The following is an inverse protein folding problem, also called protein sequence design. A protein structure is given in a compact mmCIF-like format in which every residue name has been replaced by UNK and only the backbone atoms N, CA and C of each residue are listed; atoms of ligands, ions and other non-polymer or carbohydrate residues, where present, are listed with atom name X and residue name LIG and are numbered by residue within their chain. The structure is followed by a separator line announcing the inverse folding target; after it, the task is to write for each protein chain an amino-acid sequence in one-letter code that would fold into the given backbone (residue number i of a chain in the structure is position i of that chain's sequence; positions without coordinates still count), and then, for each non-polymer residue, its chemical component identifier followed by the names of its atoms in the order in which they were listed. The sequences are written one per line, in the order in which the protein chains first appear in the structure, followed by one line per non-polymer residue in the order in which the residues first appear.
data_IF_855146789947
#
_entry.id   IF_855146789947
#
_cell.length_a   1.000
_cell.length_b   1.000
_cell.length_c   1.000
_cell.angle_alpha   90.00
_cell.angle_beta   90.00
_cell.angle_gamma   90.00
#
_symmetry.space_group_name_H-M   'P 1'
#
loop_
_entity.id
_entity.type
_entity.pdbx_description
1 polymer ?
#
# COMPACT_ATOMS: atom_id res chain seq x y z
N UNK A 1 35.88 -16.92 5.99
CA UNK A 1 35.49 -15.31 6.23
C UNK A 1 34.37 -14.75 6.10
N UNK A 2 33.76 -14.68 7.30
CA UNK A 2 32.47 -14.51 7.73
C UNK A 2 31.82 -13.23 7.05
N UNK A 3 30.53 -13.09 6.19
CA UNK A 3 30.42 -12.01 5.74
C UNK A 3 29.33 -11.29 6.54
N UNK A 4 30.63 -9.78 6.87
CA UNK A 4 29.75 -8.76 7.71
C UNK A 4 28.55 -7.85 7.03
N UNK A 5 27.77 -7.78 7.99
CA UNK A 5 26.46 -6.74 7.61
C UNK A 5 26.21 -5.52 8.26
N UNK A 6 26.69 -4.61 7.11
CA UNK A 6 26.68 -2.93 8.21
C UNK A 6 25.11 -2.57 7.91
N UNK A 7 24.51 -1.53 8.18
CA UNK A 7 23.35 -0.68 7.97
C UNK A 7 23.50 0.99 8.37
N UNK A 8 23.57 1.41 7.62
CA UNK A 8 22.70 2.73 7.52
C UNK A 8 21.61 3.21 7.73
N UNK A 9 21.19 3.52 8.50
CA UNK A 9 19.56 3.97 8.90
C UNK A 9 19.59 5.88 9.17
N UNK A 10 18.41 5.76 7.89
CA UNK A 10 18.40 7.51 8.15
C UNK A 10 17.21 7.83 8.25
N UNK A 11 16.53 8.99 8.49
CA UNK A 11 14.86 8.89 8.79
C UNK A 11 14.68 9.74 7.82
N UNK A 12 13.98 9.66 6.80
CA UNK A 12 13.43 10.26 5.60
C UNK A 12 12.39 11.74 6.46
N UNK A 13 11.95 11.52 7.50
CA UNK A 13 10.93 12.10 8.13
C UNK A 13 9.35 11.75 7.39
N UNK A 14 8.74 10.78 7.13
CA UNK A 14 7.82 10.49 5.76
C UNK A 14 7.57 11.51 4.31
N UNK A 15 8.57 12.09 4.32
CA UNK A 15 9.01 13.26 3.29
C UNK A 15 9.55 12.75 1.62
N UNK A 16 8.31 13.10 0.74
CA UNK A 16 9.65 12.77 -0.93
C UNK A 16 10.45 13.30 -0.55
N UNK A 17 10.33 14.51 -0.80
CA UNK A 17 12.14 15.52 -1.08
C UNK A 17 12.86 14.35 -0.44
N UNK A 18 12.95 14.60 1.28
CA UNK A 18 13.65 13.75 1.63
C UNK A 18 14.21 12.49 1.62
N UNK A 19 13.45 11.64 1.31
CA UNK A 19 13.76 10.66 0.57
C UNK A 19 14.83 10.81 -0.72
N UNK A 20 14.09 11.54 -1.82
CA UNK A 20 15.07 11.83 -2.76
C UNK A 20 16.69 12.27 -2.50
N UNK A 21 16.32 13.40 -1.36
CA UNK A 21 18.04 13.95 -1.14
C UNK A 21 18.65 12.65 -0.39
N UNK A 22 18.51 11.84 0.30
CA UNK A 22 19.25 10.73 0.96
C UNK A 22 19.11 9.74 0.44
N UNK A 23 18.06 9.13 -0.45
CA UNK A 23 18.57 7.99 -1.53
C UNK A 23 19.50 8.68 -2.49
N UNK A 24 19.50 9.84 -3.36
CA UNK A 24 20.67 10.52 -3.72
C UNK A 24 22.06 10.26 -3.56
N UNK A 25 22.28 11.00 -2.21
CA UNK A 25 23.22 11.16 -1.35
C UNK A 25 24.28 9.54 -1.12
N UNK A 26 22.93 8.22 -1.00
CA UNK A 26 23.02 7.54 -0.58
C UNK A 26 24.18 6.86 -2.04
N UNK A 27 23.06 6.70 -2.99
CA UNK A 27 23.55 5.97 -3.93
C UNK A 27 24.82 6.35 -4.80
N UNK A 28 25.11 7.61 -4.58
CA UNK A 28 26.11 8.49 -5.35
C UNK A 28 27.39 8.74 -4.41
N UNK A 29 27.30 7.86 -3.20
CA UNK A 29 28.53 7.95 -2.50
C UNK A 29 29.84 7.02 -2.72
N UNK A 30 29.51 5.95 -3.50
CA UNK A 30 30.12 4.95 -3.35
C UNK A 30 30.25 3.89 -2.46
N UNK A 31 29.74 4.11 -1.32
CA UNK A 31 29.88 3.34 0.26
C UNK A 31 28.90 2.12 0.17
N UNK A 32 27.83 2.33 -0.97
CA UNK A 32 26.79 1.32 -0.51
C UNK A 32 26.60 -0.47 -1.60
N UNK A 33 26.74 -0.90 -1.10
CA UNK A 33 26.24 -2.54 -2.46
C UNK A 33 25.26 -2.48 -2.46
N UNK A 34 24.55 -2.01 -1.66
CA UNK A 34 22.55 -2.05 -1.68
C UNK A 34 22.00 -1.25 -1.21
N UNK A 35 20.59 -0.83 -1.66
CA UNK A 35 19.65 0.28 -0.60
C UNK A 35 18.26 -0.45 -0.61
N UNK A 36 18.00 -0.76 1.27
CA UNK A 36 16.87 -0.56 1.71
C UNK A 36 15.64 0.54 1.44
N UNK A 37 14.36 -0.11 0.72
CA UNK A 37 13.27 1.17 0.65
C UNK A 37 13.00 1.52 2.00
N UNK A 38 11.89 2.72 1.17
CA UNK A 38 11.47 3.33 2.82
C UNK A 38 10.24 2.24 3.18
N UNK A 39 9.32 2.66 4.26
CA UNK A 39 8.20 2.04 4.66
C UNK A 39 6.66 2.06 3.46
N UNK A 40 6.48 3.74 2.75
CA UNK A 40 5.61 3.75 2.00
C UNK A 40 5.75 3.48 0.82
N UNK A 41 4.57 2.86 -0.06
CA UNK A 41 4.83 2.57 -1.68
C UNK A 41 5.23 3.88 -2.43
N UNK A 42 4.03 4.97 -1.81
CA UNK A 42 4.23 6.27 -2.58
C UNK A 42 6.25 6.81 -2.49
N UNK A 43 6.95 6.88 -1.03
CA UNK A 43 8.10 7.27 -0.83
C UNK A 43 9.01 6.29 -1.39
N UNK A 44 8.68 4.92 -2.11
CA UNK A 44 9.44 3.87 -2.37
C UNK A 44 9.50 4.14 -3.70
N UNK A 45 8.55 4.54 -4.82
CA UNK A 45 8.88 4.94 -6.18
C UNK A 45 9.79 6.07 -6.40
N UNK A 46 10.00 6.67 -5.06
CA UNK A 46 10.96 7.85 -5.32
C UNK A 46 12.14 7.34 -4.89
N UNK A 47 12.41 6.63 -4.18
CA UNK A 47 13.74 5.68 -3.92
C UNK A 47 13.67 4.88 -4.72
N UNK A 48 12.91 4.56 -5.76
CA UNK A 48 12.96 3.23 -6.56
C UNK A 48 13.05 3.80 -8.19
N UNK A 49 13.40 5.45 -8.33
CA UNK A 49 14.01 6.28 -9.54
C UNK A 49 15.08 6.70 -9.57
N UNK A 50 15.31 7.01 -8.13
CA UNK A 50 17.01 7.05 -7.81
C UNK A 50 17.87 6.22 -8.20
N UNK A 51 17.42 5.07 -7.56
CA UNK A 51 18.01 3.62 -7.53
C UNK A 51 18.22 3.32 -8.80
N UNK A 52 17.03 3.11 -9.59
CA UNK A 52 17.33 3.10 -11.02
C UNK A 52 17.97 4.40 -12.02
N UNK A 53 18.20 5.21 -11.68
CA UNK A 53 18.60 6.03 -12.22
C UNK A 53 20.34 6.06 -11.87
N UNK A 54 20.86 5.92 -10.77
CA UNK A 54 22.36 5.52 -10.02
C UNK A 54 22.53 3.94 -10.31
N UNK A 55 22.26 3.03 -10.89
CA UNK A 55 22.03 1.98 -11.46
C UNK A 55 22.02 0.75 -9.62
N UNK A 56 21.55 1.28 -8.44
CA UNK A 56 21.75 0.71 -7.38
C UNK A 56 20.89 -0.43 -7.57
N UNK A 57 21.05 -1.12 -6.80
CA UNK A 57 20.16 -2.61 -6.15
C UNK A 57 19.15 -2.11 -5.02
N UNK A 58 18.28 -2.12 -5.16
CA UNK A 58 17.13 -1.58 -3.89
C UNK A 58 16.12 -2.66 -3.85
N UNK A 59 16.04 -3.27 -2.23
CA UNK A 59 14.73 -3.97 -1.95
C UNK A 59 14.07 -3.08 -0.70
N UNK A 60 12.41 -3.20 -1.53
CA UNK A 60 11.42 -2.86 -0.75
C UNK A 60 11.39 -3.65 0.31
N UNK A 61 11.02 -3.55 1.57
CA UNK A 61 10.47 -4.36 2.59
C UNK A 61 9.15 -3.81 3.05
N UNK A 62 8.46 -3.13 2.41
CA UNK A 62 6.60 -2.38 2.75
C UNK A 62 6.25 -1.78 1.83
N UNK A 63 6.68 -1.49 0.85
CA UNK A 63 5.94 -1.34 -0.50
C UNK A 63 5.03 -2.14 -1.15
N UNK A 64 3.99 -2.21 -0.64
CA UNK A 64 3.07 -2.80 -1.06
C UNK A 64 2.31 -2.89 -2.36
N UNK A 65 2.18 -1.66 -2.84
CA UNK A 65 1.31 -1.56 -4.38
C UNK A 65 2.51 -1.72 -5.80
N UNK A 66 1.48 -2.52 -6.00
CA UNK A 66 2.39 -3.06 -7.65
C UNK A 66 3.05 -2.20 -8.55
N UNK A 67 2.73 -1.09 -8.56
CA UNK A 67 2.75 0.30 -9.29
C UNK A 67 4.49 0.58 -9.06
N UNK A 68 4.78 0.13 -7.92
CA UNK A 68 6.35 0.70 -7.76
C UNK A 68 7.06 -0.49 -8.62
N UNK A 69 6.74 -1.22 -8.72
CA UNK A 69 7.76 -2.36 -9.77
C UNK A 69 7.24 -2.73 -10.90
N UNK A 70 6.26 -1.98 -11.60
CA UNK A 70 5.85 -1.91 -12.73
C UNK A 70 6.31 -0.68 -13.64
N UNK A 71 7.21 0.09 -13.19
CA UNK A 71 7.85 0.94 -13.90
C UNK A 71 8.72 0.53 -15.19
N UNK A 72 9.50 -0.91 -15.20
CA UNK A 72 10.48 -1.34 -15.69
C UNK A 72 12.04 -1.10 -15.47
N UNK A 73 11.99 -0.76 -14.20
CA UNK A 73 12.97 -0.96 -13.34
C UNK A 73 13.58 -2.31 -13.34
N UNK A 74 15.25 -2.57 -13.84
CA UNK A 74 15.51 -3.65 -13.24
C UNK A 74 16.16 -4.39 -12.31
N UNK A 75 16.42 -3.24 -11.15
CA UNK A 75 16.87 -3.47 -9.79
C UNK A 75 16.32 -3.31 -8.60
N UNK A 76 14.85 -3.11 -8.84
CA UNK A 76 13.70 -3.14 -7.57
C UNK A 76 13.22 -4.22 -7.64
N UNK A 77 13.30 -4.69 -6.19
CA UNK A 77 12.71 -6.18 -5.84
C UNK A 77 11.79 -5.64 -4.63
N UNK A 78 11.21 -6.77 -4.35
CA UNK A 78 10.01 -6.80 -3.25
C UNK A 78 10.51 -8.00 -2.74
N UNK A 79 10.04 -8.57 -1.54
CA UNK A 79 9.70 -9.71 -0.63
C UNK A 79 8.27 -10.16 0.09
N UNK A 80 7.14 -8.90 -0.31
CA UNK A 80 6.20 -8.53 -0.18
C UNK A 80 4.91 -9.41 -0.81
N UNK A 81 4.02 -9.67 -0.13
CA UNK A 81 3.00 -10.16 -0.96
C UNK A 81 2.10 -8.56 -1.07
N UNK A 82 1.92 -8.61 -2.37
CA UNK A 82 1.14 -7.29 -3.32
C UNK A 82 0.01 -7.13 -2.50
N UNK A 83 -0.27 -5.84 -2.70
CA UNK A 83 -1.79 -5.09 -1.55
C UNK A 83 -2.67 -5.40 -2.39
N UNK A 84 -2.58 -5.39 -3.47
CA UNK A 84 -3.96 -6.13 -4.30
C UNK A 84 -4.94 -7.39 -3.55
N UNK A 85 -4.01 -8.29 -2.97
CA UNK A 85 -4.16 -9.33 -2.93
C UNK A 85 -4.57 -9.50 -1.26
N UNK A 86 -4.44 -8.88 -0.73
CA UNK A 86 -4.81 -8.99 0.98
C UNK A 86 -5.89 -9.52 1.06
N UNK A 87 -7.09 -8.87 0.58
CA UNK A 87 -8.36 -9.22 0.85
C UNK A 87 -8.85 -10.91 0.05
N UNK A 88 -8.45 -11.42 -0.38
CA UNK A 88 -8.49 -12.05 -1.34
C UNK A 88 -9.16 -13.55 -1.00
N UNK A 89 -8.62 -14.12 0.09
CA UNK A 89 -8.29 -15.47 0.77
C UNK A 89 -10.10 -15.22 1.80
N UNK A 90 -9.46 -14.04 2.45
CA UNK A 90 -10.78 -13.22 3.43
C UNK A 90 -12.11 -13.03 2.66
N UNK A 91 -12.33 -12.15 1.19
CA UNK A 91 -13.55 -12.47 0.65
C UNK A 91 -13.43 -13.85 0.35
N UNK A 92 -13.15 -14.69 -0.43
CA UNK A 92 -13.32 -15.94 -0.69
C UNK A 92 -14.41 -16.97 0.58
N UNK A 93 -13.53 -16.54 1.42
CA UNK A 93 -14.11 -17.23 2.89
C UNK A 93 -15.45 -16.79 3.26
N UNK A 94 -15.64 -15.62 3.36
CA UNK A 94 -17.14 -15.09 3.75
C UNK A 94 -18.41 -15.20 2.61
N UNK A 95 -17.86 -15.42 1.16
CA UNK A 95 -18.52 -15.82 0.46
C UNK A 95 -18.99 -17.06 0.28
N UNK A 96 -17.83 -18.26 0.79
CA UNK A 96 -19.07 -19.24 0.96
C UNK A 96 -19.77 -19.20 2.15
N UNK A 97 -19.56 -18.19 3.15
CA UNK A 97 -20.05 -18.65 4.20
C UNK A 97 -21.39 -17.48 3.98
N UNK A 98 -21.86 -17.07 2.90
CA UNK A 98 -23.32 -16.49 2.18
C UNK A 98 -23.42 -15.31 2.33
N UNK A 99 -21.82 -14.10 2.74
CA UNK A 99 -22.13 -13.02 2.03
C UNK A 99 -21.89 -12.66 0.45
N UNK A 100 -22.99 -11.94 0.36
CA UNK A 100 -23.08 -11.70 -0.85
C UNK A 100 -22.75 -9.74 -1.87
N UNK A 101 -22.72 -8.93 -0.59
CA UNK A 101 -22.47 -7.25 -0.96
C UNK A 101 -20.93 -7.50 0.00
N UNK A 102 -20.62 -5.86 -0.64
CA UNK A 102 -19.04 -5.66 0.21
C UNK A 102 -19.44 -3.74 -0.50
N UNK A 103 -18.92 -3.53 0.48
CA UNK A 103 -18.66 -1.89 0.92
C UNK A 103 -17.34 -1.75 0.80
N UNK A 104 -16.88 -0.61 0.04
CA UNK A 104 -15.32 -0.19 0.00
C UNK A 104 -14.86 1.22 0.48
N UNK A 105 -14.27 1.34 2.13
CA UNK A 105 -13.71 2.69 1.84
C UNK A 105 -12.19 3.12 1.61
N UNK A 106 -11.71 3.83 1.06
CA UNK A 106 -10.43 4.50 0.63
C UNK A 106 -10.05 5.27 0.85
N UNK A 107 -8.70 5.36 1.49
CA UNK A 107 -8.16 6.60 2.12
C UNK A 107 -7.29 6.47 0.32
N UNK A 108 -6.30 7.81 0.61
CA UNK A 108 -5.67 8.44 -1.16
C UNK A 108 -4.35 8.36 -0.78
N UNK A 109 -3.90 7.17 -0.42
CA UNK A 109 -2.26 6.80 -0.95
C UNK A 109 -2.38 5.70 -1.66
N UNK A 110 -1.18 5.92 -2.74
CA UNK A 110 -0.85 4.55 -3.92
C UNK A 110 -1.47 3.26 -3.07
N UNK A 111 -1.25 2.94 -2.15
CA UNK A 111 -1.09 1.67 -1.08
C UNK A 111 -2.76 1.49 -1.15
N UNK A 112 -3.54 2.38 -0.26
CA UNK A 112 -4.49 2.47 -0.28
C UNK A 112 -5.59 2.34 -1.86
N UNK A 113 -5.19 2.90 -2.57
CA UNK A 113 -5.99 2.48 -3.88
C UNK A 113 -5.40 1.27 -4.55
N UNK A 114 -4.53 0.47 -4.43
CA UNK A 114 -3.81 -0.73 -4.37
C UNK A 114 -4.55 -1.87 -3.89
N UNK A 115 -5.14 -1.61 -2.65
CA UNK A 115 -6.09 -2.49 -1.42
C UNK A 115 -7.38 -3.06 -2.08
N UNK A 116 -7.73 -1.47 -2.44
CA UNK A 116 -9.61 -1.73 -3.08
C UNK A 116 -9.80 -2.11 -4.48
N UNK A 117 -8.62 -1.48 -5.10
CA UNK A 117 -8.64 -2.02 -6.54
C UNK A 117 -8.28 -3.77 -6.76
N UNK A 118 -7.41 -4.23 -5.70
CA UNK A 118 -7.91 -5.52 -5.47
C UNK A 118 -8.75 -6.36 -4.83
N UNK A 119 -9.59 -5.25 -3.56
CA UNK A 119 -10.66 -5.92 -3.06
C UNK A 119 -12.21 -5.65 -3.84
N UNK A 120 -12.24 -4.93 -4.49
CA UNK A 120 -12.85 -4.66 -5.47
C UNK A 120 -12.98 -5.37 -6.93
N UNK A 121 -11.58 -5.91 -7.44
CA UNK A 121 -11.53 -6.96 -8.48
C UNK A 121 -11.66 -8.45 -8.15
N UNK A 122 -11.33 -8.79 -6.82
CA UNK A 122 -11.26 -10.27 -6.09
C UNK A 122 -13.24 -10.61 -5.77
N UNK A 123 -13.58 -9.21 -5.10
CA UNK A 123 -15.22 -9.39 -4.97
C UNK A 123 -15.76 -9.58 -5.70
N UNK A 124 -15.49 -9.02 -6.97
CA UNK A 124 -15.96 -9.03 -8.61
C UNK A 124 -15.96 -10.57 -9.09
N UNK A 125 -14.23 -10.99 -8.75
CA UNK A 125 -14.28 -12.62 -9.71
C UNK A 125 -15.39 -13.47 -8.60
N UNK A 126 -15.20 -13.19 -7.28
CA UNK A 126 -15.89 -14.54 -6.40
C UNK A 126 -18.01 -14.10 -6.60
N UNK A 127 -18.42 -12.73 -7.36
CA UNK A 127 -19.89 -12.71 -7.48
C UNK A 127 -20.00 -11.39 -6.74
N UNK A 128 -19.50 -11.22 -5.80
CA UNK A 128 -20.13 -10.06 -4.99
C UNK A 128 -21.11 -8.64 -5.72
N UNK A 129 -21.61 -8.23 -4.73
CA UNK A 129 -21.82 -6.85 -5.44
C UNK A 129 -21.26 -5.95 -4.91
N UNK A 130 -21.03 -4.78 -5.42
CA UNK A 130 -20.22 -3.57 -4.63
C UNK A 130 -21.48 -2.94 -4.30
N UNK A 131 -21.84 -2.44 -3.66
CA UNK A 131 -22.66 -1.51 -3.01
C UNK A 131 -22.98 -0.27 -2.29
N UNK A 132 -21.25 0.01 -2.34
CA UNK A 132 -20.71 1.35 -1.72
C UNK A 132 -19.64 1.47 -1.79
N UNK A 133 -18.97 2.80 -2.30
CA UNK A 133 -17.64 2.82 -2.33
C UNK A 133 -17.89 4.33 -1.79
N UNK A 134 -16.98 4.45 -0.89
CA UNK A 134 -16.75 5.94 0.08
C UNK A 134 -14.92 6.41 0.22
N UNK A 135 -14.99 7.49 0.01
CA UNK A 135 -13.70 7.85 0.71
C UNK A 135 -13.61 8.23 1.94
N UNK A 136 -12.08 7.78 2.67
CA UNK A 136 -11.50 7.95 3.87
C UNK A 136 -10.99 8.81 4.06
N UNK A 137 -10.27 9.30 2.92
CA UNK A 137 -9.03 10.65 2.62
C UNK A 137 -9.02 11.97 3.67
N UNK A 138 -10.75 12.12 3.98
CA UNK A 138 -11.24 13.14 4.36
C UNK A 138 -11.16 13.19 6.04
N UNK A 139 -10.51 14.63 6.87
CA UNK A 139 -11.25 15.15 7.83
C UNK A 139 -11.92 14.20 8.60
N UNK A 140 -13.03 14.65 8.05
CA UNK A 140 -14.94 14.38 7.94
C UNK A 140 -14.80 13.08 7.60
N UNK A 141 -15.07 11.96 7.76
CA UNK A 141 -15.79 10.60 7.09
C UNK A 141 -17.25 10.05 7.03
N UNK A 142 -18.20 11.13 7.98
CA UNK A 142 -19.12 10.35 8.51
C UNK A 142 -20.45 10.48 7.79
N UNK A 143 -20.10 11.37 6.90
CA UNK A 143 -21.86 10.96 5.49
C UNK A 143 -21.48 9.93 4.64
N UNK A 144 -20.03 9.75 4.49
CA UNK A 144 -19.83 8.60 3.83
C UNK A 144 -20.41 7.22 4.81
N UNK A 145 -19.37 7.41 5.84
CA UNK A 145 -19.42 6.05 6.63
C UNK A 145 -20.93 5.50 6.59
N UNK A 146 -21.88 6.68 7.09
CA UNK A 146 -22.95 6.55 7.40
C UNK A 146 -24.19 6.23 6.40
N UNK A 147 -23.62 6.61 4.89
CA UNK A 147 -24.38 6.30 3.89
C UNK A 147 -23.31 4.60 3.37
N UNK A 148 -22.25 4.09 3.87
CA UNK A 148 -21.95 2.94 3.63
C UNK A 148 -22.69 2.31 4.16
N UNK A 149 -23.01 2.37 5.75
CA UNK A 149 -23.79 1.54 6.58
C UNK A 149 -25.59 1.67 6.12
N UNK A 150 -26.02 2.35 5.57
CA UNK A 150 -27.57 2.20 4.98
C UNK A 150 -27.54 1.51 3.75
N UNK A 151 -25.81 1.19 3.31
CA UNK A 151 -26.27 0.05 1.95
C UNK A 151 -26.68 -1.01 2.73
N UNK A 152 -26.36 -1.29 3.88
CA UNK A 152 -26.39 -2.61 4.95
C UNK A 152 -25.41 -4.14 3.87
N UNK A 153 -23.95 -3.91 3.68
CA UNK A 153 -23.31 -4.12 3.06
C UNK A 153 -22.63 -5.79 3.84
N UNK A 154 -22.69 -6.85 3.65
CA UNK A 154 -22.47 -8.08 4.20
C UNK A 154 -20.55 -8.51 4.73
N UNK A 155 -20.43 -7.20 3.56
CA UNK A 155 -18.45 -6.91 4.23
C UNK A 155 -17.83 -5.57 3.71
N UNK A 156 -17.59 -5.07 4.90
CA UNK A 156 -16.82 -3.79 4.34
C UNK A 156 -15.54 -3.97 4.45
N UNK A 157 -14.71 -3.15 3.93
CA UNK A 157 -13.18 -3.41 3.49
C UNK A 157 -12.65 -1.68 3.19
N UNK A 158 -11.88 -1.63 4.22
CA UNK A 158 -11.35 -0.62 4.71
C UNK A 158 -9.76 -0.53 4.05
N UNK A 159 -9.47 0.43 3.22
CA UNK A 159 -8.13 0.48 2.44
C UNK A 159 -7.95 1.29 3.07
N UNK A 160 -6.59 1.68 4.42
CA UNK A 160 -6.48 2.85 5.20
C UNK A 160 -5.21 1.91 5.35
N UNK A 161 -4.47 3.48 6.18
CA UNK A 161 -3.66 3.31 7.55
C UNK A 161 -3.85 2.94 8.63
N UNK A 162 -3.67 2.99 9.43
CA UNK A 162 -3.58 2.85 11.22
C UNK A 162 -5.16 3.91 11.35
N UNK A 163 -4.35 5.33 11.01
CA UNK A 163 -5.32 6.45 11.33
C UNK A 163 -6.67 6.46 10.63
N UNK A 164 -6.89 5.80 9.48
CA UNK A 164 -8.09 5.52 8.39
C UNK A 164 -8.87 4.45 9.33
N UNK A 165 -8.43 3.29 10.00
CA UNK A 165 -9.02 2.41 10.60
C UNK A 165 -10.05 2.95 11.89
N UNK A 166 -9.21 3.93 12.66
CA UNK A 166 -9.50 4.86 13.92
C UNK A 166 -11.01 5.46 13.71
N UNK A 167 -10.03 6.21 12.23
CA UNK A 167 -11.31 7.07 11.76
C UNK A 167 -12.52 6.82 12.06
N UNK A 168 -12.47 5.38 10.64
CA UNK A 168 -13.98 4.81 10.73
C UNK A 168 -14.40 4.43 11.86
N UNK A 169 -13.41 3.06 12.94
CA UNK A 169 -14.57 2.91 13.81
C UNK A 169 -14.66 4.05 15.00
N UNK A 170 -14.52 5.09 15.32
CA UNK A 170 -15.75 5.95 16.11
C UNK A 170 -16.74 6.63 15.24
N UNK A 171 -16.87 6.39 14.10
CA UNK A 171 -17.43 6.95 13.23
C UNK A 171 -18.67 6.00 12.52
N UNK A 172 -18.81 4.64 12.36
CA UNK A 172 -19.42 3.31 11.87
C UNK A 172 -20.48 3.38 13.77
#
# INVERSE_FOLDING_TARGET
NPILVEFDIRDDSSSATEVERLYTEMANSGMYHALIGPYSSGLSLVAARVANQSGQLIMMHQAGSPSVYSQGFQRVFSVNVMAPDYTADTLRLLYERGARTVALAQGSSLFHHAICDGARYHATQLGYQVVSEVSIADADITSGIKSCALSSPDVFVGCGHLHNAVQVTVTS
#
